data_IF_892290293802
#
_entry.id   IF_892290293802
#
_cell.length_a   1.000
_cell.length_b   1.000
_cell.length_c   1.000
_cell.angle_alpha   90.00
_cell.angle_beta   90.00
_cell.angle_gamma   90.00
#
_symmetry.space_group_name_H-M   'P 1'
#
loop_
_entity.id
_entity.type
_entity.pdbx_description
1 polymer ?
#
# COMPACT_ATOMS: atom_id res chain seq x y z
N UNK A 1 -28.79 -23.03 12.09
CA UNK A 1 -28.70 -23.22 10.65
C UNK A 1 -27.77 -21.75 10.01
N UNK A 2 -28.75 -20.23 10.09
CA UNK A 2 -27.87 -19.51 9.90
C UNK A 2 -27.01 -18.57 10.21
N UNK A 3 -27.20 -18.72 11.75
CA UNK A 3 -25.62 -18.28 12.39
C UNK A 3 -24.40 -19.05 12.20
N UNK A 4 -24.65 -20.69 12.19
CA UNK A 4 -23.39 -21.37 11.87
C UNK A 4 -23.43 -21.10 10.35
N UNK A 5 -23.77 -20.24 9.21
CA UNK A 5 -23.32 -20.21 8.44
C UNK A 5 -22.57 -18.74 8.10
N UNK A 6 -23.09 -17.72 8.72
CA UNK A 6 -22.20 -16.93 9.06
C UNK A 6 -21.17 -17.25 9.87
N UNK A 7 -21.08 -18.29 10.51
CA UNK A 7 -19.00 -18.27 11.24
C UNK A 7 -18.36 -18.85 10.49
N UNK A 8 -18.78 -19.80 9.62
CA UNK A 8 -18.25 -20.53 8.75
C UNK A 8 -17.69 -19.57 7.69
N UNK A 9 -18.80 -18.88 7.50
CA UNK A 9 -18.08 -17.28 6.44
C UNK A 9 -16.99 -16.73 6.47
N UNK A 10 -17.16 -16.09 8.13
CA UNK A 10 -16.33 -15.61 8.53
C UNK A 10 -14.93 -16.02 8.78
N UNK A 11 -14.96 -17.41 9.65
CA UNK A 11 -13.68 -18.83 9.66
C UNK A 11 -12.98 -18.73 8.25
N UNK A 12 -13.95 -18.79 6.98
CA UNK A 12 -13.47 -19.17 5.98
C UNK A 12 -12.50 -17.51 5.30
N UNK A 13 -13.78 -16.54 5.45
CA UNK A 13 -12.36 -15.11 4.99
C UNK A 13 -11.06 -15.11 6.09
N UNK A 14 -11.87 -15.36 7.48
CA UNK A 14 -10.34 -15.22 8.12
C UNK A 14 -8.85 -16.38 8.02
N UNK A 15 -9.39 -17.71 7.27
CA UNK A 15 -8.58 -18.63 7.12
C UNK A 15 -7.63 -18.23 5.98
N UNK A 16 -8.28 -17.22 4.83
CA UNK A 16 -7.31 -17.23 3.42
C UNK A 16 -6.24 -16.18 4.18
N UNK A 17 -6.91 -15.07 4.97
CA UNK A 17 -5.79 -14.54 5.78
C UNK A 17 -4.78 -15.05 6.60
N UNK A 18 -5.08 -16.55 7.16
CA UNK A 18 -3.68 -16.75 7.98
C UNK A 18 -2.94 -17.60 6.66
N UNK A 19 -3.71 -18.34 6.20
CA UNK A 19 -2.74 -19.02 5.06
C UNK A 19 -1.69 -18.41 3.86
N UNK A 20 -1.55 -16.85 4.63
CA UNK A 20 -0.71 -15.79 3.60
C UNK A 20 0.43 -15.71 4.56
N UNK A 21 0.70 -15.98 5.33
CA UNK A 21 1.51 -15.98 6.25
C UNK A 21 3.18 -16.78 6.26
N UNK A 22 4.45 -15.90 6.51
CA UNK A 22 5.28 -17.09 7.03
C UNK A 22 5.57 -17.69 8.55
N UNK A 23 5.85 -18.90 8.78
CA UNK A 23 6.30 -19.43 10.03
C UNK A 23 7.31 -18.75 10.62
N UNK A 24 7.11 -17.29 11.60
CA UNK A 24 8.41 -16.94 12.41
C UNK A 24 8.23 -17.05 14.28
N UNK A 25 6.82 -16.92 14.56
CA UNK A 25 6.72 -17.46 15.75
C UNK A 25 6.16 -18.42 16.31
N UNK A 26 6.07 -19.15 17.46
CA UNK A 26 5.07 -20.23 17.91
C UNK A 26 3.76 -20.02 17.77
N UNK A 27 2.91 -20.79 17.72
CA UNK A 27 1.42 -20.61 17.43
C UNK A 27 0.81 -20.04 19.13
N UNK A 28 1.73 -20.42 19.70
CA UNK A 28 0.92 -19.52 21.34
C UNK A 28 1.06 -18.73 21.64
N UNK A 29 2.17 -17.63 21.37
CA UNK A 29 2.69 -16.28 21.71
C UNK A 29 1.59 -15.23 20.52
N UNK A 30 1.24 -15.67 19.31
CA UNK A 30 0.84 -15.53 19.01
C UNK A 30 -0.53 -14.88 18.75
N UNK A 31 -1.45 -16.25 19.56
CA UNK A 31 -2.72 -15.95 20.19
C UNK A 31 -3.07 -15.42 21.11
N UNK A 32 -2.14 -15.63 22.05
CA UNK A 32 -2.17 -14.32 23.55
C UNK A 32 -2.08 -12.94 22.83
N UNK A 33 -1.59 -12.39 22.41
CA UNK A 33 -1.20 -11.15 21.86
C UNK A 33 -2.59 -10.92 20.99
N UNK A 34 -3.52 -11.58 20.76
CA UNK A 34 -4.45 -11.97 19.42
C UNK A 34 -5.65 -11.79 20.50
N UNK A 35 -5.52 -12.61 21.48
CA UNK A 35 -6.41 -12.25 22.61
C UNK A 35 -6.42 -11.17 23.53
N UNK A 36 -5.24 -10.51 23.70
CA UNK A 36 -5.12 -9.45 24.76
C UNK A 36 -5.82 -8.19 24.14
N UNK A 37 -5.22 -8.11 23.01
CA UNK A 37 -5.61 -6.77 21.67
C UNK A 37 -7.36 -6.99 21.69
N UNK A 38 -8.01 -8.14 21.82
CA UNK A 38 -9.72 -8.78 21.56
C UNK A 38 -10.07 -7.97 22.43
N UNK A 39 -9.39 -8.14 23.79
CA UNK A 39 -10.21 -8.38 24.96
C UNK A 39 -9.89 -6.91 25.45
N UNK A 40 -9.17 -5.81 25.10
CA UNK A 40 -8.78 -4.36 25.42
C UNK A 40 -10.39 -3.85 24.60
N UNK A 41 -10.13 -3.92 22.85
CA UNK A 41 -11.01 -3.26 22.29
C UNK A 41 -12.67 -3.44 22.63
N UNK A 42 -12.83 -4.92 22.93
CA UNK A 42 -14.55 -4.94 23.79
C UNK A 42 -14.63 -4.67 25.51
N UNK A 43 -13.81 -4.22 25.76
CA UNK A 43 -14.40 -3.66 27.38
C UNK A 43 -14.17 -2.05 27.23
N UNK A 44 -14.31 -1.67 25.82
CA UNK A 44 -14.99 -0.13 26.03
C UNK A 44 -15.89 0.18 25.03
N UNK A 45 -16.91 -0.96 24.49
CA UNK A 45 -17.95 -0.84 23.80
C UNK A 45 -19.43 -1.60 24.56
N UNK A 46 -19.56 -1.25 26.08
CA UNK A 46 -20.63 -2.40 26.63
C UNK A 46 -20.75 -0.93 27.63
N UNK A 47 -21.27 0.45 27.16
CA UNK A 47 -22.36 1.02 27.86
C UNK A 47 -23.27 1.87 26.98
N UNK A 48 -24.51 1.49 27.18
CA UNK A 48 -25.85 2.26 26.20
C UNK A 48 -25.52 1.67 24.40
N UNK A 49 -26.45 1.21 23.67
CA UNK A 49 -26.56 1.39 22.55
C UNK A 49 -28.00 0.48 22.25
N UNK A 50 -28.94 0.62 21.39
CA UNK A 50 -30.19 -0.12 20.89
C UNK A 50 -30.18 -1.08 19.98
N UNK A 51 -30.78 -2.22 19.88
CA UNK A 51 -30.22 -3.45 18.91
C UNK A 51 -31.01 -3.64 17.68
N UNK A 52 -31.41 -2.83 17.28
CA UNK A 52 -32.15 -2.46 16.11
C UNK A 52 -32.07 -1.85 15.36
N UNK A 53 -30.84 -0.93 15.06
CA UNK A 53 -29.98 0.04 14.50
C UNK A 53 -28.80 -0.51 13.85
N UNK A 54 -28.03 -1.51 14.38
CA UNK A 54 -26.98 -2.81 14.22
C UNK A 54 -27.50 -3.23 13.08
N UNK A 55 -28.54 -3.42 12.81
CA UNK A 55 -29.25 -4.74 11.84
C UNK A 55 -29.12 -4.24 10.30
N UNK A 56 -29.57 -2.82 10.48
CA UNK A 56 -29.79 -1.85 9.23
C UNK A 56 -28.76 -1.70 8.50
N UNK A 57 -27.39 -1.25 9.21
CA UNK A 57 -26.14 -1.36 9.06
C UNK A 57 -25.42 -2.43 8.81
N UNK A 58 -25.58 -3.72 9.09
CA UNK A 58 -24.95 -4.87 8.82
C UNK A 58 -25.66 -5.28 6.94
N UNK A 59 -26.57 -4.81 6.61
CA UNK A 59 -27.67 -5.42 5.32
C UNK A 59 -27.09 -4.76 4.02
N UNK A 60 -26.51 -3.50 4.71
CA UNK A 60 -25.78 -2.61 3.48
C UNK A 60 -24.29 -3.21 3.14
N UNK A 61 -23.73 -3.40 4.08
CA UNK A 61 -22.65 -3.63 3.96
C UNK A 61 -22.49 -5.23 3.34
N UNK A 62 -23.56 -5.94 3.68
CA UNK A 62 -24.16 -7.12 2.96
C UNK A 62 -23.93 -7.27 1.25
N UNK A 63 -24.86 -5.59 0.97
CA UNK A 63 -25.04 -5.45 -0.18
C UNK A 63 -23.89 -5.18 -1.43
N UNK A 64 -23.43 -4.56 -0.61
CA UNK A 64 -21.53 -3.73 -1.12
C UNK A 64 -20.81 -4.68 -1.05
N UNK A 65 -20.64 -6.07 0.06
CA UNK A 65 -19.85 -7.39 -0.37
C UNK A 65 -20.64 -7.95 -1.64
N UNK A 66 -21.55 -8.03 -1.82
CA UNK A 66 -22.35 -9.19 -2.76
C UNK A 66 -21.93 -8.46 -4.43
N UNK A 67 -21.84 -6.32 -4.61
CA UNK A 67 -21.50 -6.34 -5.66
C UNK A 67 -20.24 -6.59 -5.79
N UNK A 68 -19.07 -6.30 -5.14
CA UNK A 68 -17.93 -6.51 -5.23
C UNK A 68 -17.59 -7.46 -5.40
N UNK A 69 -18.04 -8.71 -5.10
CA UNK A 69 -17.76 -10.29 -5.57
C UNK A 69 -18.09 -10.89 -6.59
N UNK A 70 -19.32 -9.73 -7.31
CA UNK A 70 -20.01 -10.15 -8.82
C UNK A 70 -18.17 -9.81 -9.92
N UNK A 71 -17.70 -8.47 -9.06
CA UNK A 71 -16.97 -8.18 -10.30
C UNK A 71 -15.42 -8.85 -10.34
N UNK A 72 -15.17 -9.98 -9.64
CA UNK A 72 -14.16 -10.62 -9.09
C UNK A 72 -14.51 -12.30 -9.99
N UNK A 73 -15.12 -12.64 -11.10
CA UNK A 73 -15.28 -13.31 -11.46
C UNK A 73 -14.36 -13.81 -12.83
N UNK A 74 -13.67 -12.82 -13.52
CA UNK A 74 -13.26 -12.74 -14.92
C UNK A 74 -12.09 -13.54 -14.29
N UNK A 75 -11.25 -13.93 -13.38
CA UNK A 75 -9.83 -13.96 -13.00
C UNK A 75 -9.69 -15.41 -12.14
N UNK A 76 -9.89 -16.44 -12.30
CA UNK A 76 -9.67 -17.50 -11.67
C UNK A 76 -9.10 -18.86 -12.86
N UNK A 77 -8.04 -19.03 -12.68
CA UNK A 77 -7.33 -19.75 -13.06
C UNK A 77 -7.29 -20.91 -13.33
N UNK A 78 -7.85 -22.05 -13.91
CA UNK A 78 -7.71 -23.09 -13.86
C UNK A 78 -7.48 -24.41 -12.91
N UNK A 79 -8.78 -24.03 -11.72
CA UNK A 79 -9.03 -25.06 -10.72
C UNK A 79 -10.16 -25.29 -11.09
N UNK A 80 -10.60 -26.86 -11.15
CA UNK A 80 -11.17 -27.20 -11.44
C UNK A 80 -12.21 -27.46 -9.94
N UNK A 81 -13.89 -27.33 -10.03
CA UNK A 81 -14.52 -27.43 -9.20
C UNK A 81 -14.45 -28.40 -8.13
N UNK A 82 -13.87 -29.93 -8.47
CA UNK A 82 -13.44 -30.43 -7.97
C UNK A 82 -11.96 -30.47 -7.14
N UNK A 83 -11.51 -29.14 -7.07
CA UNK A 83 -10.23 -29.28 -6.32
C UNK A 83 -10.75 -28.25 -5.18
N UNK A 84 -11.60 -27.86 -5.65
CA UNK A 84 -12.42 -26.65 -4.47
C UNK A 84 -13.58 -27.34 -3.83
N UNK A 85 -14.10 -28.14 -4.34
CA UNK A 85 -14.55 -29.34 -3.24
C UNK A 85 -13.91 -30.12 -2.08
N UNK A 86 -12.22 -30.75 -2.88
CA UNK A 86 -11.37 -31.26 -1.85
C UNK A 86 -10.88 -30.39 -0.74
N UNK A 87 -10.85 -29.42 -0.87
CA UNK A 87 -10.04 -28.18 -0.27
C UNK A 87 -11.07 -27.86 0.77
N UNK A 88 -12.83 -27.92 0.70
CA UNK A 88 -13.67 -27.52 1.56
C UNK A 88 -14.02 -28.88 2.35
N UNK A 89 -13.84 -30.32 1.89
CA UNK A 89 -13.89 -31.07 2.64
C UNK A 89 -12.35 -31.38 3.65
N UNK A 90 -11.57 -30.86 3.44
CA UNK A 90 -10.34 -30.88 4.30
C UNK A 90 -10.19 -30.04 5.31
N UNK A 91 -10.62 -28.79 5.02
CA UNK A 91 -11.02 -27.76 6.14
C UNK A 91 -12.17 -28.30 6.83
N UNK A 92 -13.08 -29.34 6.42
CA UNK A 92 -14.37 -29.61 7.57
C UNK A 92 -13.53 -30.11 8.14
N UNK A 93 -12.87 -31.69 8.00
CA UNK A 93 -11.85 -32.27 8.97
C UNK A 93 -11.05 -31.50 9.76
N UNK A 94 -10.39 -30.98 9.49
CA UNK A 94 -9.73 -29.67 10.20
C UNK A 94 -10.69 -29.14 11.35
N UNK A 95 -11.28 -28.37 11.15
CA UNK A 95 -12.56 -28.27 12.11
C UNK A 95 -13.03 -28.91 12.92
N UNK A 96 -13.53 -30.23 12.33
CA UNK A 96 -13.82 -31.31 13.50
C UNK A 96 -12.72 -31.95 14.24
N UNK A 97 -11.28 -31.92 13.80
CA UNK A 97 -10.46 -32.34 14.86
C UNK A 97 -9.84 -30.96 16.59
N UNK A 98 -10.49 -29.84 15.59
CA UNK A 98 -10.25 -28.67 16.78
C UNK A 98 -11.26 -28.53 17.79
N UNK A 99 -12.31 -29.04 17.41
CA UNK A 99 -13.90 -28.79 17.95
C UNK A 99 -13.68 -29.81 19.17
N UNK A 100 -12.89 -31.22 18.64
CA UNK A 100 -12.62 -32.37 19.76
C UNK A 100 -11.33 -31.98 20.97
N UNK A 101 -10.90 -31.28 20.20
CA UNK A 101 -9.71 -31.11 21.11
C UNK A 101 -10.04 -29.94 22.23
N UNK A 102 -10.79 -28.61 21.50
CA UNK A 102 -11.27 -28.22 22.69
C UNK A 102 -12.59 -28.44 23.91
N UNK A 103 -13.29 -29.77 23.34
CA UNK A 103 -14.31 -30.38 24.18
C UNK A 103 -13.40 -31.21 25.23
N UNK A 104 -12.04 -31.45 24.56
CA UNK A 104 -11.48 -32.29 25.89
C UNK A 104 -10.73 -31.66 26.38
N UNK A 105 -10.27 -30.07 26.28
CA UNK A 105 -9.87 -29.12 27.66
C UNK A 105 -10.35 -28.68 28.14
N UNK A 106 -12.24 -28.27 27.42
CA UNK A 106 -12.92 -27.66 28.76
C UNK A 106 -13.57 -28.82 29.27
N UNK A 107 -13.19 -30.39 29.25
CA UNK A 107 -13.93 -31.35 30.09
C UNK A 107 -13.10 -31.40 31.09
N UNK A 108 -11.05 -31.10 30.73
CA UNK A 108 -10.26 -31.14 31.72
C UNK A 108 -10.46 -30.01 32.48
N UNK A 109 -10.79 -28.66 32.04
CA UNK A 109 -10.59 -27.90 32.91
C UNK A 109 -12.29 -27.52 34.17
N UNK A 110 -13.07 -28.12 33.44
CA UNK A 110 -14.67 -28.49 34.38
C UNK A 110 -14.13 -29.45 35.62
N UNK A 111 -13.07 -30.35 35.13
CA UNK A 111 -12.30 -31.46 36.24
C UNK A 111 -11.73 -30.49 37.33
N UNK A 112 -10.81 -30.02 37.41
CA UNK A 112 -9.80 -29.10 37.89
C UNK A 112 -11.19 -28.29 38.65
N UNK A 113 -11.83 -27.68 38.17
CA UNK A 113 -12.85 -26.71 39.07
C UNK A 113 -13.58 -27.55 40.15
N UNK A 114 -13.63 -28.58 39.98
CA UNK A 114 -14.52 -29.62 40.78
C UNK A 114 -13.30 -29.66 42.03
N UNK A 115 -12.25 -29.83 41.46
CA UNK A 115 -11.11 -30.16 42.48
C UNK A 115 -11.23 -29.01 43.36
N UNK A 116 -11.14 -28.11 42.75
CA UNK A 116 -10.93 -26.52 43.57
C UNK A 116 -11.98 -26.38 44.84
N UNK A 117 -13.07 -26.63 44.77
CA UNK A 117 -14.24 -26.40 45.24
C UNK A 117 -14.50 -27.46 46.30
N UNK A 118 -13.88 -28.51 46.37
CA UNK A 118 -13.82 -29.30 47.62
C UNK A 118 -12.31 -29.10 48.51
N UNK A 119 -11.31 -28.31 48.00
CA UNK A 119 -10.18 -27.90 48.73
C UNK A 119 -10.96 -26.93 49.45
N UNK A 120 -11.48 -26.13 49.10
CA UNK A 120 -11.95 -24.77 49.99
C UNK A 120 -13.04 -24.81 51.29
N UNK A 121 -12.91 -25.90 51.76
CA UNK A 121 -13.79 -26.63 53.01
C UNK A 121 -12.59 -26.85 54.12
N UNK A 122 -11.35 -26.86 53.96
CA UNK A 122 -10.25 -27.15 55.03
C UNK A 122 -9.35 -26.27 55.03
N UNK A 123 -9.84 -25.54 55.34
CA UNK A 123 -8.56 -24.59 56.50
C UNK A 123 -8.81 -22.73 56.58
N UNK A 124 -9.81 -23.00 58.02
CA UNK A 124 -9.19 -21.92 58.64
C UNK A 124 -8.47 -22.42 59.67
N UNK A 125 -7.16 -21.57 59.93
CA UNK A 125 -6.50 -21.24 60.90
C UNK A 125 -5.20 -20.77 61.00
N UNK A 126 -4.75 -19.58 61.31
CA UNK A 126 -3.61 -19.28 61.91
C UNK A 126 -2.63 -18.09 61.24
N UNK A 127 -2.41 -17.04 61.85
CA UNK A 127 -1.98 -15.85 61.49
C UNK A 127 -0.55 -15.77 62.16
N UNK A 128 0.42 -15.49 61.20
CA UNK A 128 1.70 -14.16 61.91
C UNK A 128 3.01 -14.73 61.40
N UNK A 129 3.43 -13.88 60.24
CA UNK A 129 5.20 -13.77 60.22
C UNK A 129 5.67 -12.06 59.71
N UNK A 130 6.17 -11.75 60.15
CA UNK A 130 6.86 -10.87 60.04
C UNK A 130 8.05 -10.49 58.52
N UNK A 131 7.22 -8.83 58.21
CA UNK A 131 7.38 -8.21 57.29
C UNK A 131 9.29 -7.83 57.56
N UNK A 132 10.22 -7.92 56.75
CA UNK A 132 11.38 -7.08 56.78
C UNK A 132 11.39 -5.96 55.38
N UNK A 133 12.19 -5.27 55.73
CA UNK A 133 12.50 -4.01 55.02
C UNK A 133 13.13 -4.03 53.70
N UNK A 134 12.77 -3.89 52.70
CA UNK A 134 13.74 -3.35 51.41
C UNK A 134 14.63 -2.02 51.52
N UNK A 135 16.39 -2.33 51.72
CA UNK A 135 16.75 -0.64 51.12
C UNK A 135 16.50 -0.51 49.53
N UNK A 136 16.51 1.10 49.38
CA UNK A 136 16.22 1.65 48.10
C UNK A 136 17.99 2.21 48.03
N UNK A 137 18.12 1.64 46.08
CA UNK A 137 19.00 2.21 45.14
C UNK A 137 19.79 3.04 45.76
N UNK A 138 21.32 2.89 45.27
CA UNK A 138 22.67 4.33 45.29
C UNK A 138 22.69 4.76 43.56
N UNK A 139 22.33 6.33 43.89
CA UNK A 139 22.73 6.91 42.87
C UNK A 139 24.53 6.99 42.23
N UNK A 140 25.03 6.95 41.29
CA UNK A 140 26.11 7.19 41.35
C UNK A 140 25.76 8.22 39.82
N UNK A 141 26.78 9.72 40.32
CA UNK A 141 26.97 10.50 39.03
C UNK A 141 27.99 10.21 38.34
N UNK A 142 28.46 10.86 37.18
CA UNK A 142 29.65 10.92 36.52
C UNK A 142 29.38 10.56 35.22
N UNK A 143 30.11 11.35 34.03
CA UNK A 143 30.50 12.89 33.26
C UNK A 143 29.92 13.36 32.33
N UNK A 144 29.81 14.58 32.22
CA UNK A 144 29.76 15.70 31.16
C UNK A 144 30.98 15.71 30.46
N UNK A 145 31.14 15.73 29.44
CA UNK A 145 31.99 16.12 28.21
C UNK A 145 31.14 17.05 27.46
N UNK A 146 31.38 18.47 27.88
CA UNK A 146 31.37 19.63 26.82
C UNK A 146 32.53 19.05 25.69
N UNK A 147 32.24 19.70 24.42
CA UNK A 147 33.33 20.35 23.36
C UNK A 147 32.72 20.92 22.62
N UNK A 148 33.22 22.73 22.51
CA UNK A 148 32.83 23.21 21.74
C UNK A 148 33.55 23.20 20.54
N UNK A 149 33.15 23.81 18.97
CA UNK A 149 33.67 24.71 18.24
C UNK A 149 33.01 24.51 17.29
N UNK A 150 32.81 25.68 16.11
CA UNK A 150 33.03 26.97 15.99
C UNK A 150 32.00 27.46 14.71
N UNK A 151 31.53 28.52 14.28
CA UNK A 151 30.69 28.27 13.38
C UNK A 151 31.72 29.78 12.55
N UNK A 152 31.89 29.51 11.48
CA UNK A 152 32.51 30.39 10.57
C UNK A 152 31.14 31.43 9.74
N UNK A 153 30.98 32.47 9.93
CA UNK A 153 30.32 33.47 9.23
C UNK A 153 31.16 34.15 8.09
N UNK A 154 31.35 34.06 6.85
CA UNK A 154 31.61 35.09 6.15
C UNK A 154 30.52 36.34 5.32
N UNK A 155 29.87 37.31 5.01
CA UNK A 155 29.05 37.76 4.54
C UNK A 155 29.87 38.73 3.09
N UNK A 156 28.83 38.53 2.68
CA UNK A 156 29.10 39.97 0.92
C UNK A 156 28.34 39.17 -0.38
N UNK A 157 27.43 40.38 -1.07
CA UNK A 157 27.49 41.99 -0.87
C UNK A 157 25.92 42.12 -1.70
N UNK A 158 25.80 43.12 -1.45
CA UNK A 158 24.33 43.68 -2.10
C UNK A 158 24.90 44.28 -3.81
N UNK A 159 23.57 43.90 -4.25
CA UNK A 159 23.59 45.11 -5.45
C UNK A 159 22.63 45.33 -5.72
N UNK A 160 21.44 46.59 -5.84
CA UNK A 160 20.76 47.24 -6.32
C UNK A 160 20.76 47.75 -7.48
N UNK A 161 20.15 47.40 -8.38
CA UNK A 161 19.82 48.57 -9.49
C UNK A 161 18.51 48.62 -10.00
N UNK A 162 17.72 49.34 -9.44
CA UNK A 162 16.76 49.72 -9.93
C UNK A 162 16.60 50.61 -10.84
N UNK A 163 15.77 50.24 -12.14
CA UNK A 163 15.05 51.19 -13.00
C UNK A 163 13.56 51.15 -13.44
N UNK A 164 12.71 52.46 -13.44
CA UNK A 164 11.53 52.06 -13.34
C UNK A 164 10.97 52.31 -14.63
N UNK A 165 10.30 51.60 -14.89
CA UNK A 165 9.73 51.20 -16.33
C UNK A 165 8.32 51.29 -16.36
N UNK A 166 7.57 52.25 -16.88
CA UNK A 166 6.40 52.87 -16.55
C UNK A 166 5.53 51.52 -17.04
N UNK A 167 3.95 52.32 -16.02
CA UNK A 167 2.49 51.14 -15.76
C UNK A 167 1.78 51.65 -16.81
N UNK A 168 1.67 50.46 -17.76
CA UNK A 168 1.09 50.14 -19.01
C UNK A 168 -0.07 49.15 -18.24
N UNK A 169 -1.07 50.19 -17.99
CA UNK A 169 -2.31 50.05 -17.39
C UNK A 169 -3.29 48.96 -18.42
N UNK A 170 -2.92 47.20 -17.58
CA UNK A 170 -3.40 46.64 -18.46
C UNK A 170 -4.89 46.02 -18.06
N UNK A 171 -5.71 46.39 -19.08
CA UNK A 171 -7.43 45.69 -19.13
C UNK A 171 -7.70 44.43 -18.68
N UNK A 172 -7.76 44.48 -17.28
CA UNK A 172 -8.92 43.06 -16.64
C UNK A 172 -9.77 42.59 -17.48
N UNK A 173 -9.40 42.11 -18.41
CA UNK A 173 -10.01 40.44 -18.84
C UNK A 173 -10.61 40.14 -18.37
N UNK A 174 -11.70 39.17 -18.11
CA UNK A 174 -12.30 38.34 -16.70
C UNK A 174 -11.46 37.19 -16.50
N UNK A 175 -10.78 37.08 -15.42
CA UNK A 175 -9.55 36.12 -15.51
C UNK A 175 -10.36 34.40 -15.41
N UNK A 176 -10.27 34.01 -16.52
CA UNK A 176 -10.77 32.43 -17.14
C UNK A 176 -9.97 31.50 -15.78
N UNK A 177 -11.37 31.43 -14.76
CA UNK A 177 -11.62 30.09 -13.58
C UNK A 177 -9.91 28.99 -14.39
N UNK A 178 -9.14 28.73 -13.97
CA UNK A 178 -8.29 27.87 -14.78
C UNK A 178 -9.08 26.35 -14.06
N UNK A 179 -10.07 25.75 -14.98
CA UNK A 179 -10.32 24.41 -14.74
C UNK A 179 -9.37 23.51 -14.20
N UNK A 180 -9.54 22.45 -13.35
CA UNK A 180 -8.43 21.59 -12.69
C UNK A 180 -7.93 21.41 -13.42
N UNK A 181 -6.48 20.83 -13.12
CA UNK A 181 -5.52 20.69 -14.53
C UNK A 181 -5.54 19.00 -14.97
N UNK A 182 -5.83 18.92 -15.95
CA UNK A 182 -5.83 18.00 -16.37
C UNK A 182 -4.78 17.06 -16.46
N UNK A 183 -3.79 17.35 -15.51
CA UNK A 183 -2.22 16.74 -15.60
C UNK A 183 -2.39 15.51 -14.27
N UNK A 184 -1.14 14.83 -14.90
CA UNK A 184 -0.69 13.46 -14.04
C UNK A 184 0.35 14.03 -13.20
N UNK A 185 0.85 13.92 -12.17
CA UNK A 185 2.00 13.39 -11.34
C UNK A 185 2.68 12.25 -10.51
N UNK A 186 3.66 11.72 -11.02
CA UNK A 186 3.99 10.55 -10.65
C UNK A 186 5.28 10.89 -9.69
N UNK A 187 5.62 10.64 -8.64
CA UNK A 187 6.36 11.15 -7.59
C UNK A 187 7.31 9.90 -7.15
N UNK A 188 8.30 9.57 -7.16
CA UNK A 188 9.33 8.54 -6.67
C UNK A 188 10.23 8.19 -6.95
N UNK A 189 10.97 7.36 -5.64
CA UNK A 189 12.31 7.32 -5.98
C UNK A 189 13.07 6.46 -7.07
N UNK A 190 14.27 6.42 -7.33
CA UNK A 190 15.35 5.64 -8.45
C UNK A 190 14.44 4.73 -9.11
N UNK A 191 13.45 4.12 -8.66
CA UNK A 191 12.37 3.24 -9.41
C UNK A 191 12.33 3.42 -10.70
N UNK A 192 11.95 4.94 -10.69
CA UNK A 192 11.45 5.59 -11.48
C UNK A 192 12.31 6.14 -12.38
N UNK A 193 13.43 6.33 -12.57
CA UNK A 193 14.89 6.92 -13.87
C UNK A 193 14.52 6.10 -14.64
N UNK A 194 13.99 5.20 -15.01
CA UNK A 194 14.13 4.13 -16.51
C UNK A 194 12.99 5.18 -17.05
N UNK A 195 11.81 5.54 -16.69
CA UNK A 195 10.69 6.16 -17.43
C UNK A 195 10.34 6.83 -18.49
N UNK A 196 10.49 7.19 -19.31
CA UNK A 196 10.80 7.97 -20.51
C UNK A 196 8.99 8.62 -20.51
N UNK A 197 8.60 10.45 -20.34
CA UNK A 197 7.42 10.62 -20.87
C UNK A 197 6.86 10.96 -21.68
N UNK A 198 7.94 10.40 -23.01
CA UNK A 198 7.76 10.86 -24.38
C UNK A 198 6.56 10.57 -25.09
N UNK A 199 5.79 9.24 -24.66
CA UNK A 199 4.91 8.33 -24.37
C UNK A 199 3.67 8.70 -23.57
N UNK A 200 4.11 9.60 -22.43
CA UNK A 200 2.88 9.82 -21.88
C UNK A 200 1.71 10.91 -21.81
N UNK A 201 0.51 10.92 -21.51
CA UNK A 201 0.01 12.03 -22.07
C UNK A 201 -0.31 13.14 -20.80
N UNK A 202 0.05 14.41 -20.75
CA UNK A 202 -0.03 15.18 -19.62
C UNK A 202 0.64 14.77 -18.48
N UNK A 203 1.65 14.00 -18.55
CA UNK A 203 2.19 13.17 -17.40
C UNK A 203 3.47 13.89 -16.93
N UNK A 204 3.85 14.50 -16.04
CA UNK A 204 4.67 14.90 -15.60
C UNK A 204 5.45 13.44 -14.68
N UNK A 205 6.74 13.51 -14.35
CA UNK A 205 7.61 12.41 -13.60
C UNK A 205 8.75 13.18 -12.56
N UNK A 206 8.56 13.05 -11.19
CA UNK A 206 9.62 13.81 -10.41
C UNK A 206 10.37 12.53 -9.54
N UNK A 207 11.11 12.32 -9.71
CA UNK A 207 12.73 11.27 -9.54
C UNK A 207 13.26 11.72 -8.60
N UNK A 208 13.20 11.51 -7.27
CA UNK A 208 13.97 11.41 -6.13
C UNK A 208 15.19 10.58 -6.06
N UNK A 209 15.68 10.47 -6.31
CA UNK A 209 17.08 9.20 -6.01
C UNK A 209 17.28 9.01 -4.57
N UNK A 210 16.80 7.98 -4.33
CA UNK A 210 17.97 7.29 -3.18
C UNK A 210 16.85 8.26 -2.14
N UNK A 211 15.95 8.98 -2.23
CA UNK A 211 15.09 9.75 -0.83
C UNK A 211 13.78 8.69 -0.31
N UNK A 212 13.82 8.83 1.27
CA UNK A 212 13.09 8.37 2.06
C UNK A 212 11.54 8.75 1.96
N UNK A 213 10.65 8.60 2.68
CA UNK A 213 9.48 9.01 3.28
C UNK A 213 9.68 10.70 3.43
N UNK A 214 10.25 11.05 4.15
CA UNK A 214 10.18 12.66 5.10
C UNK A 214 10.99 13.24 4.27
N UNK A 215 11.85 12.91 3.29
CA UNK A 215 12.33 13.81 2.09
C UNK A 215 10.95 14.21 1.07
N UNK A 216 10.46 13.36 0.81
CA UNK A 216 9.27 13.17 -0.59
C UNK A 216 8.01 14.15 0.55
N UNK A 217 7.75 14.29 1.56
CA UNK A 217 7.06 14.99 2.31
C UNK A 217 7.07 16.34 2.28
N UNK A 218 8.60 16.61 2.55
CA UNK A 218 9.63 18.00 2.44
C UNK A 218 9.19 18.46 0.87
N UNK A 219 9.32 17.70 0.81
CA UNK A 219 9.41 18.06 -1.10
C UNK A 219 7.61 18.08 -1.65
N UNK A 220 6.78 17.47 -1.57
CA UNK A 220 5.37 17.61 -1.58
C UNK A 220 4.74 19.01 -1.27
N UNK A 221 4.90 19.46 0.11
CA UNK A 221 5.02 20.42 0.72
C UNK A 221 5.45 22.05 0.14
N UNK A 222 6.59 21.56 -1.01
CA UNK A 222 6.96 22.64 -1.73
C UNK A 222 6.61 22.84 -3.05
N UNK A 223 6.13 22.19 -3.53
CA UNK A 223 4.92 21.69 -5.26
C UNK A 223 3.86 22.84 -5.13
N UNK A 224 3.62 23.14 -6.51
CA UNK A 224 2.45 23.23 -6.75
C UNK A 224 1.83 22.32 -7.15
N UNK A 225 0.51 21.38 -6.35
CA UNK A 225 0.30 20.29 -6.26
C UNK A 225 -1.31 20.89 -6.89
N UNK A 226 -1.68 21.81 -6.96
CA UNK A 226 -3.14 22.37 -7.30
C UNK A 226 -3.03 22.01 -9.05
N UNK A 227 -1.92 21.90 -9.74
CA UNK A 227 -2.10 22.01 -11.33
C UNK A 227 -2.36 20.14 -12.11
N UNK A 228 -2.54 19.30 -10.54
CA UNK A 228 -3.06 17.92 -11.21
C UNK A 228 -4.18 17.27 -10.80
N UNK A 229 -4.74 16.86 -11.50
CA UNK A 229 -5.60 15.83 -11.35
C UNK A 229 -5.16 14.05 -10.65
N UNK A 230 -4.45 13.95 -11.35
CA UNK A 230 -4.00 12.69 -10.47
C UNK A 230 -2.12 12.84 -10.19
N UNK A 231 -2.17 12.41 -8.62
CA UNK A 231 -0.73 12.31 -8.37
C UNK A 231 -0.43 10.90 -7.75
N UNK A 232 0.70 10.50 -7.90
CA UNK A 232 1.04 8.95 -8.36
C UNK A 232 2.37 8.81 -6.87
N UNK A 233 1.97 8.53 -5.96
CA UNK A 233 3.33 8.04 -4.57
C UNK A 233 4.05 6.79 -5.27
N UNK A 234 4.75 6.39 -5.71
CA UNK A 234 5.87 5.73 -5.63
C UNK A 234 7.07 5.71 -4.23
N UNK A 235 7.12 5.58 -3.16
CA UNK A 235 7.94 5.80 -1.77
C UNK A 235 7.64 4.76 -1.04
N UNK A 236 9.29 4.66 0.18
CA UNK A 236 9.14 3.53 0.81
C UNK A 236 10.01 2.57 0.57
N UNK A 237 10.75 2.20 -0.69
CA UNK A 237 11.17 1.35 -0.50
C UNK A 237 12.46 1.15 -0.10
N UNK A 238 13.39 3.07 0.29
CA UNK A 238 14.42 2.70 0.84
C UNK A 238 14.34 3.01 2.14
N UNK A 239 13.41 3.51 2.71
CA UNK A 239 12.72 3.16 4.22
C UNK A 239 13.18 2.03 4.50
N UNK A 240 12.35 0.85 4.10
CA UNK A 240 12.34 -0.55 4.72
C UNK A 240 13.85 -1.22 4.21
N UNK A 241 14.83 -0.90 2.97
CA UNK A 241 15.78 -1.26 3.12
C UNK A 241 16.68 -0.98 4.14
N UNK A 242 16.65 0.57 4.42
CA UNK A 242 17.54 1.17 5.74
C UNK A 242 17.12 0.59 6.92
N UNK A 243 16.35 -0.31 6.98
CA UNK A 243 15.72 -0.87 8.38
C UNK A 243 14.67 -0.30 9.31
N UNK A 244 13.60 0.61 8.22
CA UNK A 244 12.54 1.55 9.13
C UNK A 244 11.78 0.11 9.50
N UNK A 245 11.49 0.37 10.87
CA UNK A 245 10.14 -0.65 11.52
C UNK A 245 8.80 -0.44 10.78
N UNK A 246 8.09 -1.45 10.59
CA UNK A 246 6.90 -1.12 9.92
C UNK A 246 5.79 -0.20 10.36
N UNK A 247 5.72 0.25 11.81
CA UNK A 247 5.18 1.04 12.13
C UNK A 247 5.61 2.48 12.24
N UNK A 248 6.68 2.72 12.14
CA UNK A 248 7.30 4.00 11.91
C UNK A 248 6.98 4.51 10.52
N UNK A 249 7.35 3.35 9.84
CA UNK A 249 7.07 3.07 8.32
C UNK A 249 5.53 3.80 7.80
N UNK A 250 4.60 3.06 8.28
CA UNK A 250 3.33 3.43 8.77
C UNK A 250 2.87 4.58 9.03
N UNK A 251 3.06 5.00 9.88
CA UNK A 251 3.04 6.91 10.42
C UNK A 251 3.61 7.64 9.32
N UNK A 252 5.07 7.60 8.85
CA UNK A 252 5.68 8.50 7.86
C UNK A 252 4.78 8.73 6.64
N UNK A 253 4.57 7.44 6.58
CA UNK A 253 3.39 7.30 4.80
C UNK A 253 2.50 8.44 4.95
N UNK A 254 1.39 7.79 6.25
CA UNK A 254 0.21 8.53 6.62
C UNK A 254 0.29 9.57 6.58
N UNK A 255 1.46 10.75 6.93
CA UNK A 255 1.96 11.94 7.10
C UNK A 255 1.93 12.64 5.35
N UNK A 256 2.89 11.74 5.37
CA UNK A 256 2.98 12.04 3.67
C UNK A 256 1.81 12.13 2.74
N UNK A 257 0.49 11.43 2.94
CA UNK A 257 -0.56 11.00 2.40
C UNK A 257 -1.91 12.37 2.88
N UNK A 258 -1.38 12.91 4.14
CA UNK A 258 -2.07 14.16 4.71
C UNK A 258 -1.83 15.03 4.13
N UNK A 259 -0.08 15.35 3.48
CA UNK A 259 0.33 16.79 3.30
C UNK A 259 -0.10 16.56 1.59
N UNK A 260 0.08 15.60 1.07
CA UNK A 260 -0.19 15.38 -0.18
C UNK A 260 -1.71 15.88 -0.34
N UNK A 261 -2.81 15.38 0.05
CA UNK A 261 -3.37 15.90 0.20
C UNK A 261 -4.76 17.24 0.72
N UNK A 262 -3.21 18.07 1.87
CA UNK A 262 -3.62 19.54 1.87
C UNK A 262 -2.72 20.35 0.76
N UNK A 263 -1.87 20.05 0.25
CA UNK A 263 -1.48 21.07 -0.93
C UNK A 263 -1.95 20.81 -2.48
N UNK A 264 -2.38 19.83 -2.22
CA UNK A 264 -3.49 19.30 -3.93
C UNK A 264 -4.79 19.75 -3.54
N UNK A 265 -5.71 20.23 -5.07
CA UNK A 265 -6.86 20.30 -4.82
C UNK A 265 -7.93 19.25 -4.00
N UNK A 266 -8.94 19.43 -4.17
CA UNK A 266 -10.21 18.79 -3.48
C UNK A 266 -10.53 17.90 -4.41
N UNK A 267 -10.44 17.97 -5.94
CA UNK A 267 -10.41 16.81 -6.84
C UNK A 267 -9.08 16.00 -7.26
N UNK A 268 -8.59 16.76 -7.14
CA UNK A 268 -7.03 15.37 -7.19
C UNK A 268 -7.38 14.40 -6.62
N UNK A 269 -6.94 13.15 -6.74
CA UNK A 269 -6.88 11.89 -6.68
C UNK A 269 -5.26 11.49 -6.43
N UNK A 270 -5.54 11.00 -5.48
CA UNK A 270 -4.23 10.58 -4.60
C UNK A 270 -4.28 9.11 -4.75
N UNK A 271 -3.11 8.35 -5.46
CA UNK A 271 -2.95 7.30 -5.35
C UNK A 271 -1.72 6.87 -5.42
N UNK A 272 -1.66 5.35 -4.79
CA UNK A 272 -0.39 4.53 -3.91
C UNK A 272 -0.27 4.17 -4.60
N UNK A 273 1.17 3.99 -5.42
CA UNK A 273 1.90 2.62 -6.18
C UNK A 273 2.43 1.80 -4.86
N UNK A 274 1.77 0.85 -4.94
CA UNK A 274 2.59 -0.33 -3.95
C UNK A 274 4.37 -0.63 -4.10
N UNK A 275 5.33 -0.75 -3.57
CA UNK A 275 6.59 -1.43 -3.39
C UNK A 275 6.53 -2.66 -4.43
N UNK A 276 7.44 -2.45 -5.40
CA UNK A 276 7.60 -3.67 -5.97
C UNK A 276 8.59 -4.69 -5.60
N UNK A 277 8.77 -5.83 -5.68
CA UNK A 277 9.19 -6.34 -5.25
C UNK A 277 11.10 -6.12 -4.94
N UNK A 278 11.65 -6.55 -4.00
CA UNK A 278 13.40 -6.01 -3.85
C UNK A 278 13.80 -7.24 -3.91
N UNK A 279 15.60 -7.61 -4.01
CA UNK A 279 16.23 -8.46 -3.68
C UNK A 279 16.78 -8.45 -1.64
N UNK A 280 16.70 -7.36 -1.41
CA UNK A 280 17.52 -6.70 -0.60
C UNK A 280 16.20 -6.56 0.94
N UNK A 281 15.49 -6.72 0.42
CA UNK A 281 13.97 -6.20 1.64
C UNK A 281 12.82 -6.98 1.07
N UNK A 282 12.39 -7.45 2.21
CA UNK A 282 10.68 -8.18 1.91
C UNK A 282 9.97 -7.07 2.16
N UNK A 283 9.68 -6.73 1.17
CA UNK A 283 8.75 -5.18 1.13
C UNK A 283 6.78 -5.80 1.50
N UNK A 284 6.46 -7.25 1.46
CA UNK A 284 5.02 -7.44 1.09
C UNK A 284 4.61 -7.05 1.98
N UNK A 285 5.02 -6.51 3.76
CA UNK A 285 4.43 -6.55 5.03
C UNK A 285 4.03 -4.91 4.87
N UNK A 286 5.24 -4.42 4.34
CA UNK A 286 4.94 -2.68 4.39
C UNK A 286 3.82 -2.62 2.91
N UNK A 287 3.58 -3.32 1.86
CA UNK A 287 2.31 -3.29 1.05
C UNK A 287 1.11 -3.29 1.56
N UNK A 288 1.12 -4.35 2.59
CA UNK A 288 -0.36 -4.78 3.13
C UNK A 288 -0.95 -3.50 4.06
N UNK A 289 -0.01 -3.23 4.91
CA UNK A 289 0.52 -2.04 5.77
C UNK A 289 -0.20 -0.69 4.75
N UNK A 290 0.45 -0.59 3.87
CA UNK A 290 -0.34 0.50 3.01
C UNK A 290 -1.36 0.32 1.89
N UNK A 291 -2.10 -0.61 1.61
CA UNK A 291 -3.27 -1.02 1.48
C UNK A 291 -4.12 -0.74 2.33
N UNK A 292 -3.69 -1.36 3.71
CA UNK A 292 -5.07 -0.87 4.73
C UNK A 292 -5.42 0.57 4.95
N UNK A 293 -3.89 0.97 4.88
CA UNK A 293 -4.34 2.77 4.99
C UNK A 293 -4.70 3.45 4.14
N UNK A 294 -4.56 2.83 2.81
CA UNK A 294 -5.36 3.81 1.70
C UNK A 294 -6.21 3.44 2.03
N UNK A 295 -7.12 2.20 2.03
CA UNK A 295 -8.70 1.57 2.37
C UNK A 295 -9.46 2.70 3.36
N UNK A 296 -8.29 2.86 4.85
CA UNK A 296 -8.82 3.67 5.78
C UNK A 296 -9.22 5.25 5.10
N UNK A 297 -8.36 5.84 4.13
CA UNK A 297 -7.88 7.03 3.57
C UNK A 297 -8.87 7.45 2.70
N UNK A 298 -9.89 6.02 2.14
CA UNK A 298 -10.53 6.67 0.66
C UNK A 298 -9.14 6.68 -0.46
N UNK A 299 -8.16 6.29 -0.49
CA UNK A 299 -7.52 6.16 -1.72
C UNK A 299 -7.38 4.97 -2.51
N UNK A 300 -6.32 5.14 -3.69
CA UNK A 300 -6.56 4.25 -4.82
C UNK A 300 -4.96 3.60 -4.33
N UNK A 301 -4.87 2.29 -3.63
CA UNK A 301 -3.92 1.33 -4.21
C UNK A 301 -3.71 0.67 -5.27
N UNK A 302 -2.65 0.82 -6.26
CA UNK A 302 -2.27 0.07 -7.34
C UNK A 302 -0.98 -1.00 -6.60
N UNK A 303 -1.69 -2.48 -6.79
CA UNK A 303 -0.74 -3.80 -6.52
C UNK A 303 0.19 -3.98 -7.48
N UNK A 304 1.40 -2.86 -7.42
CA UNK A 304 2.82 -3.20 -8.32
C UNK A 304 3.29 -4.44 -7.67
N UNK A 305 2.85 -5.11 -6.71
CA UNK A 305 3.83 -6.38 -6.16
C UNK A 305 4.07 -7.77 -6.94
N UNK A 306 2.48 -8.29 -6.69
CA UNK A 306 2.12 -9.16 -7.19
C UNK A 306 2.88 -9.21 -9.04
N UNK A 307 2.60 -7.80 -9.30
CA UNK A 307 2.91 -8.06 -11.32
C UNK A 307 4.26 -8.53 -11.41
N UNK A 308 5.46 -8.99 -10.57
CA UNK A 308 6.96 -8.85 -10.53
C UNK A 308 7.33 -10.02 -10.02
N UNK A 309 6.21 -10.73 -9.27
CA UNK A 309 6.49 -11.79 -9.08
C UNK A 309 6.40 -13.16 -9.86
N UNK A 310 7.55 -14.29 -10.00
CA UNK A 310 7.07 -15.33 -10.84
C UNK A 310 6.17 -16.43 -10.20
N UNK A 311 6.27 -16.86 -8.90
CA UNK A 311 5.28 -17.36 -7.98
C UNK A 311 5.23 -16.89 -6.58
N UNK A 312 4.52 -17.43 -5.91
CA UNK A 312 4.47 -16.78 -4.25
C UNK A 312 5.70 -16.16 -3.59
N UNK A 313 6.99 -16.76 -4.15
CA UNK A 313 7.85 -16.41 -3.56
C UNK A 313 8.97 -16.21 -3.93
N UNK A 314 9.11 -16.37 -5.39
CA UNK A 314 10.22 -15.56 -6.64
C UNK A 314 9.84 -14.19 -7.10
N UNK A 315 10.74 -13.56 -6.87
CA UNK A 315 10.81 -12.13 -7.77
C UNK A 315 11.12 -12.50 -9.28
N UNK A 316 10.27 -12.48 -9.89
CA UNK A 316 10.80 -12.60 -11.71
C UNK A 316 11.74 -11.71 -12.07
N UNK A 317 13.11 -12.12 -12.29
CA UNK A 317 14.18 -11.10 -12.78
C UNK A 317 14.03 -10.68 -14.15
N UNK A 318 13.37 -11.11 -14.72
CA UNK A 318 13.27 -10.45 -16.58
C UNK A 318 12.93 -8.81 -16.72
N UNK A 319 12.08 -8.61 -15.11
CA UNK A 319 11.57 -6.82 -15.20
C UNK A 319 12.80 -6.07 -14.24
N UNK A 320 13.96 -6.51 -13.95
CA UNK A 320 15.00 -6.14 -13.50
C UNK A 320 16.18 -6.29 -13.99
N UNK A 321 17.11 -4.54 -13.92
CA UNK A 321 18.38 -5.43 -14.00
C UNK A 321 19.20 -6.13 -13.03
N UNK A 322 20.71 -5.65 -13.11
CA UNK A 322 20.95 -7.48 -12.32
C UNK A 322 21.46 -6.59 -10.88
N UNK A 323 20.65 -5.94 -10.36
CA UNK A 323 20.77 -5.02 -8.95
C UNK A 323 19.10 -5.86 -8.38
N UNK A 324 18.71 -6.52 -8.99
CA UNK A 324 17.04 -6.74 -8.46
C UNK A 324 16.34 -5.80 -7.65
N UNK A 325 16.89 -4.62 -8.12
CA UNK A 325 15.72 -3.64 -7.17
C UNK A 325 15.34 -2.61 -8.29
N UNK A 326 16.18 -2.29 -9.45
CA UNK A 326 16.19 -1.27 -10.73
C UNK A 326 15.52 -1.85 -11.65
N UNK A 327 13.96 -1.13 -12.37
CA UNK A 327 13.55 -1.88 -13.40
C UNK A 327 14.76 -1.92 -14.65
N UNK A 328 14.52 -3.24 -15.24
CA UNK A 328 14.97 -2.85 -16.48
C UNK A 328 13.91 -2.03 -17.97
N UNK A 329 14.04 -1.67 -18.90
CA UNK A 329 13.30 -1.59 -20.11
C UNK A 329 11.96 -2.08 -19.73
N UNK A 330 11.32 -3.59 -20.00
CA UNK A 330 10.42 -4.67 -19.57
C UNK A 330 9.91 -3.82 -18.58
N UNK A 331 10.26 -4.09 -17.30
CA UNK A 331 9.76 -3.79 -15.67
C UNK A 331 9.31 -2.69 -15.84
N UNK A 332 10.28 -1.59 -16.52
CA UNK A 332 9.32 -0.05 -16.66
C UNK A 332 8.32 -0.21 -17.28
N UNK A 333 8.11 -0.75 -18.69
CA UNK A 333 7.08 -0.90 -19.31
C UNK A 333 5.74 -1.82 -19.04
N UNK A 334 6.11 -2.31 -18.03
CA UNK A 334 4.99 -3.17 -17.32
C UNK A 334 4.37 -1.98 -15.92
N UNK A 335 5.29 -1.79 -15.15
CA UNK A 335 4.64 -0.43 -14.58
C UNK A 335 3.79 0.61 -14.73
N UNK A 336 4.22 1.29 -16.23
CA UNK A 336 3.48 1.81 -16.46
C UNK A 336 2.13 1.84 -17.25
N UNK A 337 1.75 0.46 -17.87
CA UNK A 337 0.79 -0.12 -18.29
C UNK A 337 0.14 -0.52 -17.14
N UNK A 338 0.71 -1.09 -15.59
CA UNK A 338 -0.39 -0.83 -14.13
C UNK A 338 -0.89 -0.08 -14.36
N UNK A 339 -0.54 1.58 -14.11
CA UNK A 339 -0.94 3.09 -14.08
C UNK A 339 -1.78 3.43 -15.15
N UNK A 340 -1.29 2.89 -16.38
CA UNK A 340 -2.27 3.20 -17.54
C UNK A 340 -3.69 2.42 -16.95
N UNK A 341 -4.03 0.72 -16.72
CA UNK A 341 -5.27 0.55 -16.94
C UNK A 341 -6.10 0.95 -15.69
N UNK A 342 -5.67 2.07 -14.62
CA UNK A 342 -6.25 2.98 -13.99
C UNK A 342 -6.76 3.85 -13.89
N UNK A 343 -5.88 4.94 -14.40
CA UNK A 343 -5.60 6.38 -15.12
C UNK A 343 -5.75 7.09 -16.78
N UNK A 344 -5.81 6.10 -17.62
CA UNK A 344 -5.10 6.29 -18.84
C UNK A 344 -4.36 7.22 -19.25
N UNK A 345 -2.92 6.90 -18.95
CA UNK A 345 -1.78 8.01 -19.39
C UNK A 345 -0.93 7.81 -20.23
N UNK A 346 -1.05 6.64 -21.20
CA UNK A 346 -0.53 5.94 -22.16
C UNK A 346 -1.46 7.29 -22.81
N UNK A 347 -0.47 7.78 -24.38
CA UNK A 347 -0.84 8.34 -25.69
C UNK A 347 -0.90 7.48 -25.99
N UNK A 348 -2.27 6.76 -26.16
CA UNK A 348 -2.74 6.49 -27.51
C UNK A 348 -2.68 7.51 -28.61
N UNK A 349 -1.31 7.52 -29.03
CA UNK A 349 -1.73 8.49 -30.42
C UNK A 349 -2.61 7.82 -31.15
N UNK A 350 -3.37 8.06 -32.21
CA UNK A 350 -3.61 7.61 -33.84
C UNK A 350 -2.08 7.01 -34.07
N UNK A 351 -2.63 5.80 -34.87
CA UNK A 351 -1.70 4.80 -35.25
C UNK A 351 -0.25 6.04 -36.44
N UNK A 352 0.50 5.81 -35.98
CA UNK A 352 1.61 6.32 -36.75
C UNK A 352 1.47 6.24 -38.31
N UNK A 353 1.21 7.45 -38.77
CA UNK A 353 0.44 7.58 -40.23
C UNK A 353 1.38 6.86 -41.23
N UNK A 354 2.72 6.79 -40.92
CA UNK A 354 4.39 6.42 -41.56
C UNK A 354 3.95 4.91 -41.78
N UNK A 355 3.92 4.42 -40.62
CA UNK A 355 3.86 2.87 -40.33
C UNK A 355 3.44 2.14 -39.00
N UNK A 356 2.20 2.81 -39.16
CA UNK A 356 0.54 1.85 -37.98
C UNK A 356 1.48 1.88 -36.56
N UNK A 357 2.36 1.98 -36.23
CA UNK A 357 3.20 1.44 -34.93
C UNK A 357 2.24 2.80 -33.97
N UNK A 358 1.78 2.15 -33.08
CA UNK A 358 1.49 2.82 -31.51
C UNK A 358 2.75 3.24 -30.81
N UNK A 359 2.59 4.16 -29.73
CA UNK A 359 3.85 4.82 -28.94
C UNK A 359 4.59 5.40 -29.62
N UNK A 360 4.90 6.30 -30.93
CA UNK A 360 5.61 7.35 -31.19
C UNK A 360 4.59 8.48 -32.52
N UNK A 361 4.55 9.63 -32.25
CA UNK A 361 4.10 10.40 -33.37
C UNK A 361 5.01 10.05 -34.71
N UNK A 362 3.90 10.32 -35.76
CA UNK A 362 4.47 10.44 -37.49
C UNK A 362 5.78 11.24 -37.57
N UNK A 363 5.67 12.47 -37.07
CA UNK A 363 7.10 13.03 -36.81
C UNK A 363 8.05 13.01 -36.20
N UNK A 364 8.59 11.27 -35.58
CA UNK A 364 9.51 10.78 -34.62
C UNK A 364 9.81 9.47 -35.41
N UNK A 365 8.53 9.39 -36.35
CA UNK A 365 8.69 7.55 -37.31
C UNK A 365 10.34 7.36 -37.44
N UNK A 366 10.93 6.87 -37.68
CA UNK A 366 11.78 6.27 -38.22
C UNK A 366 12.17 6.35 -40.05
N UNK A 367 10.36 6.00 -40.59
CA UNK A 367 10.15 6.65 -41.84
C UNK A 367 9.91 7.60 -41.43
N UNK A 368 10.80 8.51 -42.48
CA UNK A 368 10.64 9.63 -42.93
C UNK A 368 9.39 9.91 -43.93
N UNK A 369 8.39 8.50 -44.97
CA UNK A 369 7.45 8.44 -45.38
C UNK A 369 6.66 7.95 -45.54
N UNK A 370 5.56 7.23 -45.57
CA UNK A 370 4.59 6.35 -44.89
C UNK A 370 5.27 4.93 -45.79
N UNK A 371 4.83 4.04 -45.25
CA UNK A 371 5.92 2.77 -45.74
C UNK A 371 4.27 2.03 -46.40
N UNK A 372 4.34 1.18 -47.41
CA UNK A 372 3.89 0.64 -47.99
C UNK A 372 3.56 -0.46 -47.85
N UNK A 373 2.63 -1.27 -47.48
CA UNK A 373 2.06 -2.67 -46.98
C UNK A 373 2.36 -3.64 -47.65
N UNK A 374 2.71 -4.43 -47.63
CA UNK A 374 3.34 -5.52 -48.71
C UNK A 374 2.21 -6.96 -49.05
N UNK A 375 1.08 -6.88 -48.23
CA UNK A 375 -0.31 -7.29 -48.27
C UNK A 375 -1.43 -6.95 -48.98
N UNK A 376 -1.25 -5.75 -48.73
CA UNK A 376 -2.97 -4.73 -49.40
C UNK A 376 -2.44 -3.68 -50.28
N UNK A 377 -1.39 -3.41 -49.91
CA UNK A 377 -0.99 -2.26 -50.69
C UNK A 377 -1.26 -0.84 -50.11
N UNK A 378 -1.59 -0.85 -49.02
CA UNK A 378 -2.10 0.37 -48.81
C UNK A 378 -0.67 1.14 -47.74
N UNK A 379 -0.54 2.54 -47.83
CA UNK A 379 0.02 3.03 -47.18
C UNK A 379 -0.45 3.49 -45.96
N UNK A 380 0.89 3.48 -44.94
CA UNK A 380 1.09 3.68 -43.58
C UNK A 380 0.74 2.95 -42.17
N UNK A 381 0.95 1.25 -42.78
CA UNK A 381 1.23 0.46 -41.68
C UNK A 381 2.30 -0.45 -42.25
N UNK A 382 3.16 -1.23 -41.02
CA UNK A 382 3.84 -2.59 -41.12
C UNK A 382 2.96 -3.21 -41.50
N UNK A 383 3.64 -4.71 -42.41
CA UNK A 383 2.96 -5.88 -42.31
C UNK A 383 2.01 -6.32 -41.55
N UNK A 384 3.32 -6.88 -40.11
CA UNK A 384 1.92 -7.46 -38.92
C UNK A 384 0.81 -6.38 -38.49
N UNK A 385 0.49 -5.29 -38.76
CA UNK A 385 -0.25 -4.46 -38.93
C UNK A 385 -1.52 -4.60 -40.27
N UNK A 386 -1.25 -5.22 -40.79
CA UNK A 386 -2.71 -5.29 -41.95
C UNK A 386 -3.80 -6.22 -41.44
N UNK A 387 -4.73 -5.32 -41.73
CA UNK A 387 -6.41 -6.15 -41.27
C UNK A 387 -6.89 -6.69 -42.82
N UNK A 388 -6.39 -6.32 -43.64
CA UNK A 388 -6.89 -7.14 -45.00
C UNK A 388 -6.32 -8.35 -45.16
#
# INVERSE_FOLDING_TARGET
MFLLGLILLLLSVNYLKISSQPRSSTPVEFIQDFFNSSIESNVEISENENHEESLNVQNDSITKLKSNYICTNSIYDGKSREDLINIIKRLESELAVKKCSEQSIQTELSAVSVECQTSQYVNTCDASTQTRPIPAPRLSQVKTHKDQCRPVLEPKSQHENSSPNPKTINNHSPEKVKKSGDKNLIIGSSILKGIRTSGLSKTNIRTFRGAHIDRITKEIMNMDLKAYKNIILQVGGNDMSGGKSLKDFENEFESLLLAARSCSNSDCNIIVSGLPPRIDVDVYRANVALERLCQHLGLVFIRQYEMYMRDSFNQNNNFYVHDGIHFNSRGTSRYIKTIDNIIGIINTHDECENCGELNHKTSFCRFNMKIKCFKCNRYGHKLKFCTA
#
